data_IF_823489292445
#
_entry.id   IF_823489292445
#
_cell.length_a   1.000
_cell.length_b   1.000
_cell.length_c   1.000
_cell.angle_alpha   90.00
_cell.angle_beta   90.00
_cell.angle_gamma   90.00
#
_symmetry.space_group_name_H-M   'P 1'
#
loop_
_entity.id
_entity.type
_entity.pdbx_description
1 polymer ?
#
# COMPACT_ATOMS: atom_id res chain seq x y z
N UNK A 1 17.88 2.92 18.22
CA UNK A 1 17.88 3.98 17.15
C UNK A 1 17.90 2.93 15.29
N UNK A 2 17.32 2.08 15.23
CA UNK A 2 16.83 1.53 14.29
C UNK A 2 15.79 2.33 13.41
N UNK A 3 14.89 2.17 14.25
CA UNK A 3 13.51 2.73 13.57
C UNK A 3 13.96 4.18 12.70
N UNK A 4 14.59 5.18 12.99
CA UNK A 4 14.96 6.12 12.37
C UNK A 4 15.51 6.54 10.58
N UNK A 5 15.78 5.39 10.53
CA UNK A 5 16.76 5.08 9.16
C UNK A 5 15.59 4.73 8.31
N UNK A 6 14.75 3.14 8.93
CA UNK A 6 13.83 2.69 8.01
C UNK A 6 12.49 3.97 8.39
N UNK A 7 12.19 4.15 8.94
CA UNK A 7 10.82 6.09 9.11
C UNK A 7 11.48 6.60 8.26
N UNK A 8 12.12 7.09 7.92
CA UNK A 8 13.22 7.83 6.85
C UNK A 8 12.95 7.21 5.61
N UNK A 9 13.27 6.06 5.14
CA UNK A 9 13.25 5.80 3.95
C UNK A 9 12.24 5.48 3.46
N UNK A 10 10.49 4.84 4.39
CA UNK A 10 9.63 4.83 4.07
C UNK A 10 8.74 6.02 3.70
N UNK A 11 9.28 7.28 4.77
CA UNK A 11 8.57 8.77 4.27
C UNK A 11 9.01 8.96 3.12
N UNK A 12 10.15 8.84 2.63
CA UNK A 12 10.81 9.24 0.86
C UNK A 12 9.76 8.38 0.49
N UNK A 13 9.84 7.11 0.56
CA UNK A 13 8.82 6.25 -0.60
C UNK A 13 7.35 7.09 -0.61
N UNK A 14 7.20 6.42 0.56
CA UNK A 14 5.62 7.80 0.21
C UNK A 14 5.11 8.77 -0.47
N UNK A 15 6.62 9.89 -0.44
CA UNK A 15 6.82 11.04 -1.18
C UNK A 15 6.59 10.87 -2.40
N UNK A 16 7.45 10.09 -2.57
CA UNK A 16 7.95 9.46 -4.41
C UNK A 16 7.05 9.20 -4.71
N UNK A 17 6.15 7.87 -4.61
CA UNK A 17 5.12 7.19 -4.28
C UNK A 17 3.85 7.93 -4.95
N UNK A 18 3.64 9.33 -4.39
CA UNK A 18 2.38 9.99 -4.26
C UNK A 18 2.95 10.79 -5.56
N UNK A 19 3.72 11.38 -5.93
CA UNK A 19 4.25 11.81 -7.05
C UNK A 19 4.20 11.39 -8.55
N UNK A 20 4.92 9.81 -8.13
CA UNK A 20 4.84 8.60 -9.42
C UNK A 20 3.52 8.62 -9.75
N UNK A 21 2.58 8.40 -9.17
CA UNK A 21 1.26 8.11 -8.88
C UNK A 21 0.70 9.50 -9.72
N UNK A 22 0.62 10.85 -9.63
CA UNK A 22 0.28 11.77 -10.20
C UNK A 22 1.07 12.22 -11.40
N UNK A 23 1.82 11.96 -11.41
CA UNK A 23 2.65 12.33 -12.79
C UNK A 23 2.81 11.16 -13.80
N UNK A 24 2.64 9.88 -13.57
CA UNK A 24 2.47 8.96 -14.99
C UNK A 24 2.67 7.17 -14.37
N UNK A 25 2.67 7.03 -13.23
CA UNK A 25 2.33 5.81 -12.63
C UNK A 25 1.21 5.19 -12.76
N UNK A 26 0.40 4.70 -13.41
CA UNK A 26 -0.96 4.09 -13.76
C UNK A 26 -1.20 3.50 -12.15
N UNK A 27 -2.37 3.64 -11.56
CA UNK A 27 -2.78 2.78 -10.52
C UNK A 27 -2.69 1.39 -10.30
N UNK A 28 -3.44 0.68 -11.16
CA UNK A 28 -2.90 -0.67 -11.52
C UNK A 28 -1.25 -0.60 -11.35
N UNK A 29 -0.57 0.00 -12.34
CA UNK A 29 0.47 -1.11 -12.46
C UNK A 29 1.07 -0.97 -11.04
N UNK A 30 1.14 0.30 -10.48
CA UNK A 30 1.39 0.49 -9.18
C UNK A 30 1.29 -0.87 -8.12
N UNK A 31 0.04 -1.29 -8.25
CA UNK A 31 -0.73 -2.32 -7.43
C UNK A 31 -0.53 -3.35 -8.11
N UNK A 32 -0.13 -3.65 -9.06
CA UNK A 32 0.93 -5.40 -9.76
C UNK A 32 2.44 -5.16 -8.98
N UNK A 33 3.02 -3.94 -8.96
CA UNK A 33 4.41 -3.71 -8.49
C UNK A 33 4.50 -4.24 -7.51
N UNK A 34 3.91 -4.21 -6.30
CA UNK A 34 3.93 -3.66 -5.26
C UNK A 34 3.24 -4.51 -4.13
N UNK A 35 2.22 -5.16 -4.90
CA UNK A 35 1.72 -6.45 -4.14
C UNK A 35 2.58 -7.98 -4.12
N UNK A 36 2.10 -8.55 -2.59
CA UNK A 36 3.50 -9.69 -2.65
C UNK A 36 5.12 -9.45 -2.30
N UNK A 37 4.80 -8.00 -2.40
CA UNK A 37 6.39 -7.72 -1.68
C UNK A 37 6.51 -8.42 -0.48
N UNK A 38 7.94 -8.80 -0.42
CA UNK A 38 7.71 -9.29 0.85
C UNK A 38 8.91 -8.76 1.86
N UNK A 39 8.82 -8.37 3.60
CA UNK A 39 10.22 -7.55 4.04
C UNK A 39 8.97 -7.21 5.71
N UNK A 40 10.16 -7.09 6.64
CA UNK A 40 9.71 -6.70 7.45
C UNK A 40 9.44 -5.49 7.91
N UNK A 41 8.14 -4.57 8.67
CA UNK A 41 7.39 -5.84 9.17
C UNK A 41 6.31 -6.35 8.16
N UNK A 42 6.31 -7.48 8.23
CA UNK A 42 5.01 -8.33 7.93
C UNK A 42 4.00 -8.95 8.73
N UNK A 43 3.09 -9.28 9.05
CA UNK A 43 2.04 -9.72 9.48
C UNK A 43 0.41 -9.35 9.23
N UNK A 44 -0.52 -9.68 10.50
CA UNK A 44 -1.62 -9.15 10.32
C UNK A 44 -1.94 -7.92 10.37
N UNK A 45 -2.99 -7.01 10.14
CA UNK A 45 -3.15 -5.94 10.77
C UNK A 45 -4.66 -5.74 10.75
N UNK A 46 -5.04 -4.48 11.57
CA UNK A 46 -6.41 -3.86 11.86
C UNK A 46 -7.34 -3.50 10.85
N UNK A 47 -7.24 -3.67 9.36
CA UNK A 47 -7.95 -3.51 8.63
C UNK A 47 -8.78 -4.73 8.09
N UNK A 48 -10.18 -4.74 8.15
CA UNK A 48 -10.96 -5.43 7.86
C UNK A 48 -10.48 -6.03 6.49
N UNK A 49 -10.40 -5.47 5.92
CA UNK A 49 -10.34 -5.31 4.14
C UNK A 49 -8.80 -5.77 3.48
N UNK A 50 -7.79 -5.60 4.35
CA UNK A 50 -6.77 -6.48 4.37
C UNK A 50 -6.13 -6.82 5.68
N UNK A 51 -6.53 -7.72 6.05
CA UNK A 51 -6.20 -8.19 7.28
C UNK A 51 -4.86 -9.13 7.66
N UNK A 52 -3.84 -9.55 6.26
CA UNK A 52 -2.58 -9.81 6.48
C UNK A 52 -2.14 -8.96 5.20
N UNK A 53 -0.35 -8.63 5.50
CA UNK A 53 -0.08 -8.06 4.66
C UNK A 53 1.90 -8.31 5.01
N UNK A 54 2.39 -8.70 3.49
CA UNK A 54 3.88 -9.53 3.56
C UNK A 54 4.79 -8.32 3.70
N UNK A 55 4.41 -7.36 3.58
CA UNK A 55 4.91 -6.13 3.98
C UNK A 55 4.31 -5.06 4.18
N UNK A 56 5.00 -3.60 4.38
CA UNK A 56 4.05 -1.82 4.57
C UNK A 56 3.43 -1.87 3.02
N UNK A 57 4.35 -1.73 2.02
CA UNK A 57 4.28 -1.69 0.50
C UNK A 57 3.26 -2.61 -0.35
N UNK A 58 3.16 -3.93 0.51
CA UNK A 58 1.97 -4.67 0.08
C UNK A 58 1.24 -4.48 0.66
N UNK A 59 1.07 -4.37 2.01
CA UNK A 59 -0.20 -2.86 2.54
C UNK A 59 -0.62 -2.12 1.48
N UNK A 60 0.12 -1.18 1.44
CA UNK A 60 -0.48 -0.02 0.71
C UNK A 60 -0.98 0.01 -0.54
N UNK A 61 -0.76 -1.25 -1.59
CA UNK A 61 -0.69 -1.98 -2.79
C UNK A 61 -2.31 -2.63 -2.63
N UNK A 62 -2.59 -3.47 -1.98
CA UNK A 62 -3.82 -4.09 -1.06
C UNK A 62 -4.61 -3.17 -1.24
N UNK A 63 -4.50 -2.20 -0.07
CA UNK A 63 -5.69 -1.22 0.36
C UNK A 63 -5.76 -0.63 -1.17
N UNK A 64 -4.79 0.25 -1.93
CA UNK A 64 -5.22 1.19 -3.33
C UNK A 64 -6.02 0.17 -3.89
N UNK A 65 -5.97 -1.18 -3.97
CA UNK A 65 -6.55 -2.21 -4.95
C UNK A 65 -7.88 -2.08 -4.26
N UNK A 66 -8.42 -2.29 -3.24
CA UNK A 66 -9.73 -2.39 -2.53
C UNK A 66 -10.31 -1.08 -2.48
N UNK A 67 -10.03 0.07 -2.51
CA UNK A 67 -10.06 1.25 -2.25
C UNK A 67 -10.09 2.08 -3.97
N UNK A 68 -10.14 1.60 -4.67
CA UNK A 68 -9.94 2.30 -5.99
C UNK A 68 -9.94 1.69 -7.19
N UNK A 69 -9.51 0.61 -7.04
CA UNK A 69 -9.86 -0.61 -8.05
C UNK A 69 -10.84 -1.49 -8.47
N UNK A 70 -11.06 -2.16 -7.15
CA UNK A 70 -11.91 -3.03 -7.28
C UNK A 70 -13.32 -2.26 -7.42
N UNK A 71 -14.43 -2.62 -7.99
CA UNK A 71 -15.89 -2.03 -7.88
C UNK A 71 -16.66 -1.65 -6.05
N UNK A 72 -17.06 -1.11 -5.67
CA UNK A 72 -17.26 -0.81 -4.55
C UNK A 72 -18.05 -1.97 -4.03
N UNK A 73 -17.95 -2.62 -2.86
CA UNK A 73 -18.52 -4.00 -2.35
C UNK A 73 -20.21 -3.05 -2.11
N UNK A 74 -21.19 -3.17 -2.72
CA UNK A 74 -22.46 -2.49 -2.47
C UNK A 74 -22.83 -2.37 -0.77
N UNK A 75 -22.32 -1.30 0.04
CA UNK A 75 -22.59 -1.58 1.61
C UNK A 75 -21.55 -0.65 2.43
N UNK A 76 -20.75 0.03 1.41
CA UNK A 76 -19.60 1.22 1.65
C UNK A 76 -19.88 2.87 1.51
N UNK A 77 -20.89 2.73 0.94
CA UNK A 77 -21.36 4.34 0.03
C UNK A 77 -22.20 4.84 1.29
N UNK A 78 -21.50 5.64 2.35
CA UNK A 78 -22.31 6.51 3.10
C UNK A 78 -20.94 7.86 3.30
#
# INVERSE_FOLDING_TARGET
>A
KEGSTLSGLIQGFCRAFSLALQYGLGLQDAVDRFRGMRFEPSGPTNNPDVPEATSILDYVAQYLEVNFIREPIAGHAA
#
